data_IF_063293617984
#
_entry.id   IF_063293617984
#
_cell.length_a   1.000
_cell.length_b   1.000
_cell.length_c   1.000
_cell.angle_alpha   90.00
_cell.angle_beta   90.00
_cell.angle_gamma   90.00
#
_symmetry.space_group_name_H-M   'P 1'
#
loop_
_entity.id
_entity.type
_entity.pdbx_description
1 polymer ?
#
# COMPACT_ATOMS: atom_id res chain seq x y z
N UNK A 1 19.84 -0.08 6.03
CA UNK A 1 18.65 -0.34 5.16
C UNK A 1 18.99 1.11 4.71
N UNK A 2 18.05 1.65 3.03
CA UNK A 2 18.08 2.31 2.68
C UNK A 2 17.09 3.31 3.60
N UNK A 3 17.45 4.83 3.56
CA UNK A 3 16.51 5.60 4.34
C UNK A 3 15.47 5.35 3.30
N UNK A 4 14.17 5.06 4.66
CA UNK A 4 12.78 4.90 3.62
C UNK A 4 12.55 5.90 2.83
N UNK A 5 13.23 7.56 2.97
CA UNK A 5 12.57 8.80 2.19
C UNK A 5 13.04 8.32 1.01
N UNK A 6 14.25 8.06 0.08
CA UNK A 6 14.32 7.51 -1.04
C UNK A 6 13.72 6.39 -1.63
N UNK A 7 12.60 5.57 -0.96
CA UNK A 7 12.09 4.55 -1.25
C UNK A 7 10.79 5.12 -2.82
N UNK A 8 10.55 5.11 -3.98
CA UNK A 8 9.87 4.97 -4.38
C UNK A 8 7.86 5.32 -3.96
N UNK A 9 7.94 3.92 -3.42
CA UNK A 9 6.79 3.44 -2.78
C UNK A 9 6.23 5.01 -1.39
N UNK A 10 7.33 4.86 -0.62
CA UNK A 10 6.96 5.97 -0.02
C UNK A 10 6.86 7.55 -0.20
N UNK A 11 7.05 7.91 -1.22
CA UNK A 11 7.06 9.07 -1.95
C UNK A 11 5.62 8.90 -2.55
N UNK A 12 5.13 8.07 -2.98
CA UNK A 12 3.95 7.90 -3.44
C UNK A 12 2.80 7.49 -2.45
N UNK A 13 2.92 6.99 -1.16
CA UNK A 13 2.29 7.04 -0.66
C UNK A 13 1.85 8.36 0.76
N UNK A 14 3.23 9.24 0.40
CA UNK A 14 2.66 10.50 0.68
C UNK A 14 1.84 11.35 -0.07
N UNK A 15 1.93 11.23 -1.32
CA UNK A 15 1.45 11.98 -2.35
C UNK A 15 0.11 11.45 -2.14
N UNK A 16 -0.07 10.02 -1.95
CA UNK A 16 -1.49 9.42 -1.71
C UNK A 16 -2.57 10.39 -0.68
N UNK A 17 -1.61 10.35 0.40
CA UNK A 17 -2.14 11.15 1.86
C UNK A 17 -2.72 12.44 1.61
N UNK A 18 -1.98 13.36 0.85
CA UNK A 18 -2.17 14.37 1.18
C UNK A 18 -3.31 14.90 0.11
N UNK A 19 -2.89 13.97 -1.53
CA UNK A 19 -4.38 13.54 -2.11
C UNK A 19 -5.50 13.51 -1.52
N UNK A 20 -6.27 12.31 -1.12
CA UNK A 20 -7.00 12.19 0.28
C UNK A 20 -7.19 12.80 1.04
N UNK A 21 -6.63 14.11 1.44
CA UNK A 21 -6.68 15.21 2.71
C UNK A 21 -7.11 16.23 1.18
N UNK A 22 -6.91 16.19 0.28
CA UNK A 22 -7.37 17.26 -0.40
C UNK A 22 -8.66 17.20 -0.72
N UNK A 23 -9.16 15.39 -1.28
CA UNK A 23 -10.50 15.27 -1.82
C UNK A 23 -11.43 15.37 -0.79
N UNK A 24 -11.08 15.03 0.27
CA UNK A 24 -12.03 14.65 1.71
C UNK A 24 -12.47 15.82 2.07
N UNK A 25 -11.69 16.95 1.95
CA UNK A 25 -12.11 18.55 2.37
C UNK A 25 -13.19 19.17 1.11
N UNK A 26 -13.10 18.48 0.18
CA UNK A 26 -14.36 18.84 -0.48
C UNK A 26 -15.79 18.23 -0.76
N UNK A 27 -15.42 16.94 -0.11
CA UNK A 27 -16.86 15.68 0.60
C UNK A 27 -18.07 16.82 0.86
N UNK A 28 -19.27 16.40 0.83
CA UNK A 28 -19.97 16.42 1.15
C UNK A 28 -20.36 16.29 2.80
N UNK A 29 -20.76 16.53 3.54
CA UNK A 29 -20.53 16.58 4.76
C UNK A 29 -20.94 15.20 5.59
N UNK A 30 -22.02 14.97 4.98
CA UNK A 30 -21.94 13.08 5.19
C UNK A 30 -21.46 12.12 4.86
N UNK A 31 -20.48 12.09 3.56
CA UNK A 31 -19.67 11.08 3.76
C UNK A 31 -18.16 11.81 4.24
N UNK A 32 -17.67 13.02 4.41
CA UNK A 32 -16.75 13.36 5.14
C UNK A 32 -15.83 12.80 6.41
N UNK A 33 -16.89 12.72 7.35
CA UNK A 33 -16.96 12.18 8.44
C UNK A 33 -16.97 10.75 8.26
N UNK A 34 -17.05 9.96 7.52
CA UNK A 34 -17.67 8.39 7.80
C UNK A 34 -16.40 7.96 6.56
N UNK A 35 -16.77 7.51 5.48
CA UNK A 35 -15.57 6.83 4.56
C UNK A 35 -14.65 8.34 4.29
N UNK A 36 -14.66 9.25 4.77
CA UNK A 36 -13.55 10.69 4.20
C UNK A 36 -12.79 10.73 5.68
N UNK A 37 -13.15 9.73 6.58
CA UNK A 37 -12.09 9.48 7.74
C UNK A 37 -11.39 8.35 7.54
N UNK A 38 -12.27 7.23 7.30
CA UNK A 38 -11.59 5.90 7.11
C UNK A 38 -10.07 5.80 5.97
N UNK A 39 -10.72 6.56 4.97
CA UNK A 39 -9.59 7.23 3.79
C UNK A 39 -8.55 7.63 4.00
N UNK A 40 -8.49 8.55 4.93
CA UNK A 40 -7.05 8.95 5.41
C UNK A 40 -6.51 8.06 6.96
N UNK A 41 -7.24 7.29 7.62
CA UNK A 41 -7.07 6.18 8.23
C UNK A 41 -5.81 5.35 7.62
N UNK A 42 -6.40 4.73 6.58
CA UNK A 42 -5.46 4.21 5.73
C UNK A 42 -4.56 4.27 4.94
N UNK A 43 -4.57 5.80 4.47
CA UNK A 43 -3.51 6.37 4.13
C UNK A 43 -2.28 6.82 5.26
N UNK A 44 -2.85 7.06 6.18
CA UNK A 44 -1.76 6.95 7.27
C UNK A 44 -1.57 5.85 7.56
N UNK A 45 -2.19 4.62 7.78
CA UNK A 45 -2.15 3.48 7.93
C UNK A 45 -0.72 3.09 6.72
N UNK A 46 -0.71 2.94 5.42
CA UNK A 46 0.09 2.54 4.70
C UNK A 46 1.30 3.07 4.73
N UNK A 47 1.42 4.45 5.06
CA UNK A 47 2.85 5.33 5.29
C UNK A 47 3.65 4.45 6.09
N UNK A 48 2.67 4.43 7.19
CA UNK A 48 3.26 3.90 8.54
C UNK A 48 3.58 2.35 8.23
N UNK A 49 3.15 1.52 7.54
CA UNK A 49 3.63 0.10 7.17
C UNK A 49 4.84 0.03 6.39
N UNK A 50 4.74 1.19 5.74
CA UNK A 50 6.07 1.14 4.68
C UNK A 50 7.41 1.63 5.34
N UNK A 51 7.55 2.51 6.11
CA UNK A 51 8.22 2.47 7.46
C UNK A 51 8.64 1.56 8.34
N UNK A 52 7.51 0.66 8.80
CA UNK A 52 8.17 -0.63 9.51
C UNK A 52 8.60 -1.50 8.46
N UNK A 53 7.78 -2.18 7.46
CA UNK A 53 8.58 -2.78 6.71
C UNK A 53 9.99 -3.00 6.21
N UNK A 54 10.09 -0.90 6.20
CA UNK A 54 11.86 -0.86 5.95
C UNK A 54 12.97 -1.21 6.59
N UNK A 55 12.01 -1.09 8.26
CA UNK A 55 13.25 -1.22 9.57
C UNK A 55 13.15 -3.25 9.82
N UNK A 56 12.40 -3.79 9.17
CA UNK A 56 12.25 -5.01 9.46
C UNK A 56 13.27 -6.40 8.94
N UNK A 57 13.81 -7.44 9.63
CA UNK A 57 14.58 -8.31 8.82
C UNK A 57 13.69 -9.50 8.18
N UNK A 58 12.70 -10.07 8.78
CA UNK A 58 11.79 -10.99 7.95
C UNK A 58 10.55 -9.98 7.89
N UNK A 59 10.35 -9.46 6.34
CA UNK A 59 9.15 -8.57 6.08
C UNK A 59 7.47 -9.37 5.43
N UNK A 60 7.87 -10.72 4.78
CA UNK A 60 6.99 -11.30 4.13
C UNK A 60 5.55 -10.83 5.16
N UNK A 61 5.74 -11.15 6.46
CA UNK A 61 4.26 -10.64 7.13
C UNK A 61 3.46 -9.41 6.32
N UNK A 62 4.06 -8.20 7.28
CA UNK A 62 4.16 -7.11 7.03
C UNK A 62 3.99 -6.39 5.33
N UNK A 63 4.84 -6.96 4.72
CA UNK A 63 4.47 -6.67 2.78
C UNK A 63 3.26 -7.24 2.32
N UNK A 64 2.74 -8.60 3.06
CA UNK A 64 1.42 -8.87 2.57
C UNK A 64 0.64 -7.75 3.86
N UNK A 65 0.54 -7.74 4.33
CA UNK A 65 -0.37 -6.17 5.23
C UNK A 65 -0.42 -5.12 4.37
N UNK A 66 0.60 -4.77 3.85
CA UNK A 66 0.91 -3.46 3.17
C UNK A 66 -0.13 -3.55 1.60
N UNK A 67 0.32 -4.99 0.86
CA UNK A 67 -0.17 -5.44 -0.22
C UNK A 67 -1.77 -5.54 0.24
N UNK A 68 -2.45 -6.03 1.14
CA UNK A 68 -3.79 -6.12 1.61
C UNK A 68 -4.60 -4.78 1.62
N UNK A 69 -3.34 -3.79 2.87
CA UNK A 69 -4.26 -2.56 2.69
C UNK A 69 -4.07 -1.74 1.46
N UNK A 70 -2.83 -1.96 0.77
CA UNK A 70 -3.06 -1.37 -0.48
C UNK A 70 -4.42 -1.42 -1.75
N UNK A 71 -4.94 -2.86 -1.42
CA UNK A 71 -6.16 -3.52 -1.97
C UNK A 71 -7.30 -2.63 -1.51
N UNK A 72 -7.22 -2.45 -0.33
CA UNK A 72 -8.84 -2.01 0.54
C UNK A 72 -8.61 -0.37 0.07
N UNK A 73 -7.19 0.22 -0.17
CA UNK A 73 -7.52 1.57 -0.42
C UNK A 73 -7.89 1.74 -1.89
N UNK A 74 -7.81 0.73 -3.24
CA UNK A 74 -8.39 0.78 -4.21
C UNK A 74 -9.59 0.66 -3.81
N UNK A 75 -10.50 -0.09 -3.59
CA UNK A 75 -11.92 -0.60 -2.89
C UNK A 75 -12.59 0.72 -2.41
N UNK A 76 -12.00 1.46 -1.72
CA UNK A 76 -12.38 2.66 -0.63
C UNK A 76 -12.70 4.01 -1.89
N UNK A 77 -11.66 4.00 -2.24
CA UNK A 77 -11.66 5.05 -3.48
C UNK A 77 -12.61 5.08 -4.41
N UNK A 78 -13.23 3.77 -5.15
CA UNK A 78 -13.77 3.10 -5.51
C UNK A 78 -15.79 3.40 -5.20
N UNK A 79 -15.56 2.92 -4.22
CA UNK A 79 -16.65 3.07 -2.99
C UNK A 79 -17.26 4.54 -2.91
N UNK A 80 -15.93 5.20 -2.54
CA UNK A 80 -16.36 6.90 -2.61
C UNK A 80 -17.25 7.56 -3.91
N UNK A 81 -16.47 7.15 -4.96
CA UNK A 81 -16.98 7.45 -6.07
C UNK A 81 -18.36 6.95 -6.56
N UNK A 82 -18.73 5.66 -5.99
CA UNK A 82 -20.11 4.97 -6.05
C UNK A 82 -20.91 5.51 -5.31
N UNK A 83 -20.80 6.27 -4.26
CA UNK A 83 -21.39 7.10 -3.76
C UNK A 83 -21.93 8.60 -4.02
N UNK A 84 -21.16 9.04 -5.23
CA UNK A 84 -20.42 10.51 -5.62
C UNK A 84 -20.22 11.32 -4.71
N UNK A 85 -19.02 10.80 -3.21
CA UNK A 85 -18.52 11.94 -2.69
C UNK A 85 -17.23 12.69 -3.26
N UNK A 86 -16.47 12.45 -4.04
CA UNK A 86 -15.86 13.08 -5.20
C UNK A 86 -16.47 13.94 -5.87
N UNK A 87 -16.23 15.25 -5.85
CA UNK A 87 -16.85 16.38 -6.60
C UNK A 87 -16.43 16.67 -8.01
N UNK A 88 -15.54 15.60 -8.66
CA UNK A 88 -15.08 15.30 -9.69
C UNK A 88 -15.11 14.25 -9.86
N UNK A 89 -14.54 13.71 -11.39
CA UNK A 89 -14.13 12.37 -12.07
C UNK A 89 -12.50 12.45 -11.99
N UNK A 90 -12.34 13.71 -12.33
CA UNK A 90 -10.77 13.91 -12.09
C UNK A 90 -9.72 14.07 -10.93
N UNK A 91 -10.51 14.08 -9.55
CA UNK A 91 -10.25 13.75 -8.29
C UNK A 91 -9.98 12.39 -7.92
N UNK A 92 -11.10 11.28 -8.35
CA UNK A 92 -11.25 10.16 -8.35
C UNK A 92 -10.38 9.55 -9.22
N UNK A 93 -9.70 9.80 -10.24
CA UNK A 93 -8.94 9.16 -10.81
C UNK A 93 -7.60 9.40 -10.85
N UNK A 94 -7.53 10.58 -10.34
CA UNK A 94 -6.13 10.64 -9.86
C UNK A 94 -5.47 9.98 -8.30
N UNK A 95 -6.64 9.51 -7.73
CA UNK A 95 -6.39 8.77 -6.30
C UNK A 95 -6.56 7.58 -6.67
N UNK A 96 -7.15 7.09 -7.84
CA UNK A 96 -6.99 6.02 -8.27
C UNK A 96 -6.00 5.25 -8.67
N UNK A 97 -5.10 6.29 -9.46
CA UNK A 97 -4.03 6.04 -10.48
C UNK A 97 -3.34 5.75 -9.06
N UNK A 98 -2.73 6.71 -8.06
CA UNK A 98 -2.11 6.47 -6.74
C UNK A 98 -1.79 5.74 -6.16
N UNK A 99 -3.11 5.11 -6.02
CA UNK A 99 -3.42 3.49 -4.98
C UNK A 99 -3.20 2.72 -5.88
N UNK A 100 -3.50 2.18 -7.43
CA UNK A 100 -2.91 1.37 -8.35
C UNK A 100 -1.11 1.38 -7.76
N UNK A 101 -0.44 2.49 -8.02
CA UNK A 101 0.63 2.57 -8.34
C UNK A 101 1.58 1.96 -7.01
N UNK A 102 0.84 2.06 -5.73
CA UNK A 102 1.37 1.91 -4.33
C UNK A 102 0.74 0.45 -4.30
N UNK A 103 -0.31 -0.07 -4.90
CA UNK A 103 -0.38 -1.52 -4.96
C UNK A 103 0.57 -2.26 -5.86
N UNK A 104 0.52 -1.86 -6.75
CA UNK A 104 1.52 -2.74 -7.97
C UNK A 104 3.11 -2.86 -7.09
N UNK A 105 3.50 -1.52 -6.52
CA UNK A 105 5.11 -1.62 -6.08
C UNK A 105 4.93 -1.91 -4.75
N UNK A 106 4.24 -2.64 -3.97
CA UNK A 106 4.11 -3.11 -2.71
C UNK A 106 4.17 -5.15 -3.07
N UNK A 107 3.34 -5.65 -4.26
CA UNK A 107 3.65 -6.67 -4.77
C UNK A 107 4.90 -6.94 -5.56
N UNK A 108 5.58 -5.72 -6.03
CA UNK A 108 7.12 -6.27 -6.43
C UNK A 108 7.94 -6.57 -4.82
N UNK A 109 7.44 -5.48 -4.39
CA UNK A 109 8.78 -5.49 -2.67
C UNK A 109 8.65 -7.20 -1.73
N UNK A 110 7.05 -7.48 -2.27
CA UNK A 110 6.90 -8.87 -1.39
C UNK A 110 7.50 -10.12 -2.56
N UNK A 111 7.19 -9.89 -3.43
CA UNK A 111 7.55 -11.06 -4.72
C UNK A 111 8.93 -11.09 -4.59
N UNK A 112 10.09 -9.78 -4.43
CA UNK A 112 11.32 -9.73 -4.51
C UNK A 112 11.43 -10.14 -3.10
N UNK A 113 10.96 -10.37 -1.75
CA UNK A 113 11.23 -10.70 -0.61
C UNK A 113 11.05 -12.01 -0.44
N UNK A 114 10.03 -12.88 -1.45
CA UNK A 114 9.81 -14.17 -1.37
C UNK A 114 11.09 -15.34 -2.04
N UNK A 115 11.27 -14.64 -3.34
CA UNK A 115 12.45 -14.84 -4.32
C UNK A 115 13.95 -14.82 -3.30
N UNK A 116 14.20 -14.19 -2.27
CA UNK A 116 14.87 -13.99 -2.02
C UNK A 116 15.11 -14.94 -0.52
N UNK A 117 14.08 -15.45 -0.81
CA UNK A 117 13.94 -16.68 0.17
C UNK A 117 13.81 -18.26 -0.43
N UNK A 118 14.26 -18.77 -1.54
CA UNK A 118 14.24 -19.84 -1.64
C UNK A 118 15.50 -20.90 -1.53
N UNK A 119 15.18 -21.71 -0.80
CA UNK A 119 16.29 -22.77 -0.76
C UNK A 119 17.68 -23.11 -0.10
N UNK A 120 18.03 -21.65 0.93
CA UNK A 120 18.95 -21.65 1.84
C UNK A 120 19.45 -22.69 3.03
N UNK A 121 18.47 -24.07 2.63
CA UNK A 121 19.07 -25.24 3.57
C UNK A 121 17.90 -26.08 3.06
N UNK A 122 18.14 -26.93 2.03
CA UNK A 122 18.33 -28.60 1.89
C UNK A 122 19.53 -28.52 2.00
N UNK A 123 19.68 -29.49 3.60
CA UNK A 123 20.65 -30.50 3.41
C UNK A 123 20.76 -31.62 2.13
N UNK A 124 22.01 -30.90 1.14
CA UNK A 124 22.74 -31.65 0.59
C UNK A 124 23.34 -33.37 1.31
N UNK A 125 22.40 -34.31 1.22
CA UNK A 125 23.08 -34.93 2.09
C UNK A 125 22.28 -36.01 2.15
N UNK A 126 22.27 -37.30 1.16
CA UNK A 126 21.82 -38.82 1.22
C UNK A 126 22.14 -39.29 -0.65
N UNK A 127 23.20 -39.26 -1.32
CA UNK A 127 23.46 -40.33 -1.99
C UNK A 127 24.61 -40.94 -2.21
N UNK A 128 24.79 -41.63 -0.64
CA UNK A 128 26.27 -42.63 -1.16
C UNK A 128 26.09 -43.89 -1.69
N UNK A 129 26.81 -44.07 -2.46
CA UNK A 129 27.09 -45.26 -2.97
C UNK A 129 26.35 -46.64 -3.16
N UNK A 130 25.59 -47.48 -3.49
CA UNK A 130 25.72 -48.79 -3.38
C UNK A 130 25.95 -48.85 -5.14
#
# INVERSE_FOLDING_TARGET
MARYENLPIFRKAMELAVEVETAVRDFPRYHKYAIGADLRDLARHLYSLIIRVNSQADKVASLTELRDKSEEMKAMIVMAKEIKAFKGFKEFERLAISATEISRQSEGWLRNQKNSRPESQAPSGARERA
#
